data_IF_394091070395
#
_entry.id   IF_394091070395
#
_cell.length_a   1.000
_cell.length_b   1.000
_cell.length_c   1.000
_cell.angle_alpha   90.00
_cell.angle_beta   90.00
_cell.angle_gamma   90.00
#
_symmetry.space_group_name_H-M   'P 1'
#
loop_
_entity.id
_entity.type
_entity.pdbx_description
1 polymer ?
#
# COMPACT_ATOMS: atom_id res chain seq x y z
N UNK A 1 -16.87 10.99 -29.65
CA UNK A 1 -17.40 9.72 -28.75
C UNK A 1 -16.95 9.06 -28.02
N UNK A 2 -18.33 9.72 -26.80
CA UNK A 2 -17.52 9.58 -25.17
C UNK A 2 -17.70 8.46 -24.83
N UNK A 3 -16.61 7.85 -24.14
CA UNK A 3 -16.42 6.58 -23.58
C UNK A 3 -17.46 6.52 -22.56
N UNK A 4 -18.59 6.07 -22.08
CA UNK A 4 -19.72 6.02 -21.17
C UNK A 4 -18.73 5.23 -20.26
N UNK A 5 -18.44 6.15 -19.31
CA UNK A 5 -18.19 4.80 -17.95
C UNK A 5 -19.43 4.07 -17.34
N UNK A 6 -19.30 2.55 -17.30
CA UNK A 6 -19.59 1.91 -16.52
C UNK A 6 -19.41 1.98 -14.95
N UNK A 7 -20.10 2.83 -14.43
CA UNK A 7 -20.58 2.90 -13.03
C UNK A 7 -20.88 1.58 -12.77
N UNK A 8 -20.09 0.62 -12.18
CA UNK A 8 -20.36 -0.63 -11.44
C UNK A 8 -21.03 0.13 -10.18
N UNK A 9 -22.56 -0.48 -9.89
CA UNK A 9 -23.19 -0.47 -8.62
C UNK A 9 -22.30 -0.53 -7.34
N UNK A 10 -21.39 0.47 -7.06
CA UNK A 10 -21.04 0.24 -5.23
C UNK A 10 -21.69 -0.34 -4.53
N UNK A 11 -21.98 -1.61 -3.49
CA UNK A 11 -22.88 -2.04 -2.86
C UNK A 11 -22.90 -0.85 -1.84
N UNK A 12 -24.09 -0.42 -1.31
CA UNK A 12 -24.50 0.28 0.31
C UNK A 12 -24.01 -0.27 1.02
N UNK A 13 -22.55 0.21 1.57
CA UNK A 13 -22.06 0.47 2.50
C UNK A 13 -22.98 0.84 3.64
N UNK A 14 -23.93 0.44 4.48
CA UNK A 14 -24.89 0.76 5.53
C UNK A 14 -24.03 1.70 6.78
N UNK A 15 -22.55 1.66 6.57
CA UNK A 15 -21.67 2.18 7.54
C UNK A 15 -20.16 2.90 7.04
N UNK A 16 -19.82 3.76 7.66
CA UNK A 16 -19.03 4.72 7.77
C UNK A 16 -17.96 3.72 7.55
N UNK A 17 -16.37 3.32 7.15
CA UNK A 17 -15.34 2.38 7.67
C UNK A 17 -14.44 3.35 8.02
N UNK A 18 -14.04 2.38 9.04
CA UNK A 18 -12.73 3.03 9.79
C UNK A 18 -11.42 2.40 9.69
N UNK A 19 -10.11 2.86 9.77
CA UNK A 19 -9.64 2.53 9.27
C UNK A 19 -8.46 3.41 10.19
N UNK A 20 -7.15 2.63 10.46
CA UNK A 20 -5.68 3.64 10.94
C UNK A 20 -4.91 3.15 10.20
N UNK A 21 -3.57 4.23 10.25
CA UNK A 21 -2.47 3.96 10.21
C UNK A 21 -1.66 3.96 11.30
N UNK A 22 -0.44 2.92 11.30
CA UNK A 22 0.56 2.47 11.75
C UNK A 22 2.04 3.34 11.29
N UNK A 23 2.57 3.90 11.81
CA UNK A 23 4.02 4.60 11.83
C UNK A 23 4.74 3.40 12.39
N UNK A 24 5.56 2.19 12.02
CA UNK A 24 6.45 1.17 12.48
C UNK A 24 7.41 1.78 13.11
N UNK A 25 7.62 1.31 14.31
CA UNK A 25 8.64 1.53 15.47
C UNK A 25 10.11 2.08 14.64
N UNK A 26 10.49 2.76 15.21
CA UNK A 26 12.62 2.38 15.48
C UNK A 26 13.11 1.46 15.61
N UNK A 27 13.83 0.72 15.91
CA UNK A 27 14.78 -0.45 16.06
C UNK A 27 15.12 -0.21 17.75
N UNK A 28 14.76 1.20 18.68
CA UNK A 28 15.29 1.54 19.13
C UNK A 28 14.28 1.89 20.43
N UNK A 29 13.10 2.08 19.89
CA UNK A 29 11.50 1.92 20.60
C UNK A 29 11.62 0.37 21.44
N UNK A 30 10.78 0.85 22.54
CA UNK A 30 10.59 -0.36 23.35
C UNK A 30 9.41 -1.33 22.64
N UNK A 31 9.39 -2.42 22.35
CA UNK A 31 8.70 -3.53 21.84
C UNK A 31 7.59 -3.44 22.26
N UNK A 32 7.13 -3.66 23.59
CA UNK A 32 6.10 -3.78 24.46
C UNK A 32 4.58 -2.53 23.80
N UNK A 33 5.48 -1.11 23.66
CA UNK A 33 4.83 -0.14 23.15
C UNK A 33 3.75 -0.54 21.97
N UNK A 34 4.44 -1.43 20.96
CA UNK A 34 3.54 -1.84 19.71
C UNK A 34 2.76 -3.01 19.77
N UNK A 35 2.84 -3.67 20.68
CA UNK A 35 2.09 -4.50 21.47
C UNK A 35 0.82 -4.24 21.98
N UNK A 36 0.71 -3.19 22.50
CA UNK A 36 -0.23 -2.15 23.52
C UNK A 36 -1.21 -1.47 22.61
N UNK A 37 -0.34 -0.94 21.55
CA UNK A 37 -1.14 -0.12 20.66
C UNK A 37 -1.65 -1.39 19.51
N UNK A 38 -0.96 -2.37 19.00
CA UNK A 38 -2.07 -3.32 18.51
C UNK A 38 -3.16 -4.09 18.95
N UNK A 39 -3.24 -4.39 20.23
CA UNK A 39 -3.94 -4.55 21.40
C UNK A 39 -5.12 -3.87 21.26
N UNK A 40 -4.86 -1.93 21.84
CA UNK A 40 -5.73 -1.43 21.95
C UNK A 40 -6.59 -0.74 20.20
N UNK A 41 -5.69 -0.98 19.04
CA UNK A 41 -6.53 -0.82 17.78
C UNK A 41 -7.56 -1.78 17.59
N UNK A 42 -7.02 -3.22 17.70
CA UNK A 42 -8.45 -4.21 17.78
C UNK A 42 -9.60 -4.34 18.13
N UNK A 43 -9.58 -3.36 19.92
CA UNK A 43 -10.65 -3.19 20.60
C UNK A 43 -11.51 -2.41 19.91
N UNK A 44 -10.95 -1.63 18.35
CA UNK A 44 -12.01 -0.66 17.77
C UNK A 44 -12.45 -1.48 16.52
N UNK A 45 -11.98 -2.80 16.46
CA UNK A 45 -12.54 -3.29 15.24
C UNK A 45 -12.28 -2.85 13.85
N UNK A 46 -11.24 -2.00 13.46
CA UNK A 46 -11.37 -1.00 12.25
C UNK A 46 -11.51 -2.08 11.23
N UNK A 47 -11.81 -1.90 9.66
CA UNK A 47 -11.57 -2.50 8.70
C UNK A 47 -10.98 -2.88 8.16
N UNK A 48 -9.80 -1.86 8.11
CA UNK A 48 -8.26 -2.42 7.82
C UNK A 48 -7.38 -1.03 9.43
N UNK A 49 -5.94 -1.67 8.70
CA UNK A 49 -4.97 -1.22 9.36
C UNK A 49 -4.14 -0.88 8.01
N UNK A 50 -3.18 0.18 7.81
CA UNK A 50 -2.26 0.81 6.97
C UNK A 50 -1.49 0.61 7.63
N UNK A 51 0.08 0.16 6.71
CA UNK A 51 1.07 0.16 8.14
C UNK A 51 2.20 1.07 6.97
N UNK A 52 2.81 2.14 7.50
CA UNK A 52 3.14 3.01 6.75
C UNK A 52 5.02 2.27 6.26
N UNK A 53 5.90 2.77 5.43
CA UNK A 53 7.27 2.31 5.08
C UNK A 53 8.11 3.59 5.42
N UNK A 54 9.19 3.81 5.86
CA UNK A 54 9.96 5.02 6.52
C UNK A 54 11.23 4.08 6.42
N UNK A 55 12.52 5.37 6.49
CA UNK A 55 13.96 5.21 6.45
C UNK A 55 13.89 5.01 8.51
N UNK A 56 12.76 5.90 8.79
CA UNK A 56 13.48 5.66 10.57
C UNK A 56 13.13 4.12 11.02
N UNK A 57 12.00 3.41 10.31
CA UNK A 57 12.00 2.01 10.69
C UNK A 57 12.38 1.13 10.46
N UNK A 58 13.55 1.04 9.33
CA UNK A 58 14.83 0.49 7.88
C UNK A 58 13.08 -0.03 7.10
N UNK A 59 12.38 0.89 6.66
CA UNK A 59 11.97 0.55 5.33
C UNK A 59 10.96 -0.67 5.34
N UNK A 60 11.19 -1.24 4.73
CA UNK A 60 9.94 -2.68 4.56
C UNK A 60 10.29 -3.56 5.65
N UNK A 61 11.26 -4.08 5.99
CA UNK A 61 11.94 -4.66 7.09
C UNK A 61 10.95 -4.43 8.54
N UNK A 62 10.95 -2.97 8.29
CA UNK A 62 9.89 -2.59 9.85
C UNK A 62 8.68 -2.32 9.47
N UNK A 63 8.10 -2.78 8.21
CA UNK A 63 6.44 -2.54 8.24
C UNK A 63 6.23 -4.57 8.10
N UNK A 64 7.37 -4.88 7.75
CA UNK A 64 6.71 -6.27 7.80
C UNK A 64 7.15 -7.33 9.19
N UNK A 65 7.59 -6.23 9.99
CA UNK A 65 7.63 -6.58 11.48
C UNK A 65 6.72 -6.31 12.11
N UNK A 66 5.96 -5.41 11.83
CA UNK A 66 4.62 -4.55 12.53
C UNK A 66 3.53 -5.46 11.94
N UNK A 67 3.06 -6.20 10.37
CA UNK A 67 2.33 -6.92 9.66
C UNK A 67 2.57 -8.59 10.25
N UNK A 68 3.62 -8.77 10.62
CA UNK A 68 4.13 -9.89 10.86
C UNK A 68 3.43 -10.15 12.59
N UNK A 69 3.47 -8.99 13.33
CA UNK A 69 3.16 -9.34 14.98
C UNK A 69 1.39 -8.65 14.83
N UNK A 70 0.58 -8.09 13.33
CA UNK A 70 -0.99 -7.96 13.73
C UNK A 70 -1.06 -8.93 13.52
N UNK A 71 -0.75 -9.86 12.57
CA UNK A 71 -1.07 -11.23 11.97
C UNK A 71 -1.19 -12.11 12.91
N UNK A 72 0.04 -12.45 13.65
CA UNK A 72 -0.07 -13.44 14.74
C UNK A 72 -0.71 -13.12 16.19
N UNK A 73 -1.00 -11.92 16.01
CA UNK A 73 -1.75 -11.49 17.39
C UNK A 73 -3.69 -11.00 17.04
N UNK A 74 -3.84 -10.78 15.67
CA UNK A 74 -4.98 -10.52 15.83
C UNK A 74 -5.55 -10.50 14.24
N UNK A 75 -7.02 -10.78 13.80
CA UNK A 75 -7.81 -10.28 12.86
C UNK A 75 -7.72 -9.28 12.06
N UNK A 76 -6.76 -8.53 12.31
CA UNK A 76 -6.64 -7.30 11.76
C UNK A 76 -6.57 -7.53 10.38
N UNK A 77 -6.78 -6.84 9.23
CA UNK A 77 -6.50 -6.76 7.74
C UNK A 77 -5.58 -5.65 7.67
N UNK A 78 -4.26 -6.03 7.19
CA UNK A 78 -3.24 -5.06 6.64
C UNK A 78 -3.23 -4.75 5.69
N UNK A 79 -2.81 -3.29 5.11
CA UNK A 79 -2.76 -2.94 4.08
C UNK A 79 -1.00 -2.41 3.74
N UNK A 80 -0.36 -2.46 3.36
CA UNK A 80 0.95 -2.16 3.23
C UNK A 80 1.58 -0.70 2.18
N UNK A 81 2.20 -0.02 2.98
CA UNK A 81 2.21 1.30 1.93
C UNK A 81 4.15 0.77 1.18
N UNK A 82 4.29 0.57 -0.07
CA UNK A 82 4.71 0.16 -0.68
C UNK A 82 5.45 1.92 -1.93
N UNK A 83 6.74 2.40 -1.51
CA UNK A 83 6.94 3.26 -2.71
C UNK A 83 8.29 2.57 -3.50
N UNK A 84 8.23 3.51 -4.71
CA UNK A 84 9.37 3.02 -5.46
C UNK A 84 10.87 3.27 -4.95
N UNK A 85 10.77 4.36 -4.36
CA UNK A 85 11.87 4.84 -3.48
C UNK A 85 12.71 3.90 -2.79
N UNK A 86 12.13 2.67 -2.41
CA UNK A 86 12.33 1.78 -1.62
C UNK A 86 13.11 0.47 -2.01
N UNK A 87 13.35 0.51 -3.40
CA UNK A 87 14.30 -0.63 -4.02
C UNK A 87 13.97 -0.69 -5.20
N UNK A 88 14.68 -1.24 -5.82
CA UNK A 88 15.08 -1.96 -7.26
C UNK A 88 13.58 -2.59 -7.66
N UNK A 89 13.07 -2.52 -9.11
CA UNK A 89 12.22 -3.41 -9.42
C UNK A 89 12.53 -4.87 -9.45
N UNK A 90 13.51 -5.76 -8.96
CA UNK A 90 13.43 -7.15 -8.25
C UNK A 90 13.00 -7.00 -6.66
N UNK A 91 13.71 -6.44 -5.91
CA UNK A 91 13.72 -6.36 -4.84
C UNK A 91 12.31 -5.92 -4.33
N UNK A 92 11.52 -5.05 -5.09
CA UNK A 92 9.99 -4.59 -4.80
C UNK A 92 9.18 -5.74 -5.23
N UNK A 93 9.24 -6.59 -6.28
CA UNK A 93 8.80 -7.86 -6.11
C UNK A 93 9.34 -8.91 -5.16
N UNK A 94 9.96 -9.08 -4.57
CA UNK A 94 10.40 -9.32 -3.57
C UNK A 94 9.47 -9.53 -2.23
N UNK A 95 9.44 -8.47 -2.05
CA UNK A 95 8.68 -7.47 -0.99
C UNK A 95 7.22 -7.46 -1.15
N UNK A 96 7.03 -7.44 -2.09
CA UNK A 96 5.70 -7.92 -2.17
C UNK A 96 4.99 -9.59 -1.88
N UNK A 97 5.77 -10.19 -2.22
CA UNK A 97 5.95 -11.78 -1.70
C UNK A 97 5.77 -11.81 -0.30
N UNK A 98 6.78 -11.22 -0.01
CA UNK A 98 7.20 -11.43 1.91
C UNK A 98 6.07 -10.76 2.35
N UNK A 99 5.73 -9.80 2.13
CA UNK A 99 4.44 -9.39 2.65
C UNK A 99 3.13 -10.03 2.37
N UNK A 100 3.19 -10.50 1.46
CA UNK A 100 1.84 -11.46 1.24
C UNK A 100 1.86 -12.54 2.23
N UNK A 101 3.36 -13.54 2.38
CA UNK A 101 3.64 -14.47 2.74
C UNK A 101 3.14 -13.36 4.97
N UNK A 102 3.16 -12.56 5.53
CA UNK A 102 2.84 -11.92 6.30
C UNK A 102 1.24 -11.87 6.60
N UNK A 103 0.69 -11.88 5.57
CA UNK A 103 -0.59 -11.77 6.01
C UNK A 103 -1.39 -10.24 5.06
N UNK A 104 -0.62 -9.57 4.56
CA UNK A 104 -1.21 -8.47 3.60
C UNK A 104 -1.85 -8.58 2.74
N UNK A 105 -3.17 -8.55 3.28
CA UNK A 105 -4.36 -7.99 1.63
C UNK A 105 -4.40 -7.16 0.77
N UNK A 106 -3.76 -6.31 0.43
CA UNK A 106 -3.80 -4.53 0.14
C UNK A 106 -2.48 -4.04 0.27
N UNK A 107 -2.20 -3.19 -1.04
CA UNK A 107 -1.31 -2.08 -1.04
C UNK A 107 -1.27 -0.93 -0.85
N UNK A 108 -0.67 -0.20 -1.18
CA UNK A 108 -1.36 1.18 -0.97
C UNK A 108 0.35 1.41 -1.81
N UNK A 109 0.26 1.69 -3.28
CA UNK A 109 1.57 2.22 -4.32
C UNK A 109 1.68 3.37 -4.61
N UNK A 110 2.73 3.81 -3.83
CA UNK A 110 3.13 5.26 -3.88
C UNK A 110 4.47 5.72 -4.86
N UNK A 111 4.61 6.85 -5.27
CA UNK A 111 5.77 7.02 -5.95
C UNK A 111 7.00 6.62 -5.20
N UNK A 112 6.69 7.44 -4.02
CA UNK A 112 7.44 7.88 -2.41
C UNK A 112 8.55 9.63 -3.09
N UNK A 113 8.92 9.84 -1.82
CA UNK A 113 9.56 11.38 -2.37
C UNK A 113 11.11 11.28 -2.97
N UNK A 114 11.40 12.06 -4.02
CA UNK A 114 12.23 11.97 -4.98
C UNK A 114 13.32 12.74 -4.60
N UNK A 115 14.53 12.73 -4.54
CA UNK A 115 15.69 13.22 -4.34
C UNK A 115 15.61 14.12 -5.03
N UNK A 116 16.69 15.11 -5.71
CA UNK A 116 17.16 16.00 -6.61
C UNK A 116 17.27 15.31 -7.69
N UNK A 117 18.26 14.15 -7.44
CA UNK A 117 18.27 13.55 -8.13
C UNK A 117 17.84 12.86 -9.38
N UNK A 118 15.99 12.24 -8.16
CA UNK A 118 15.17 11.38 -9.03
C UNK A 118 15.47 10.59 -8.58
N UNK A 119 14.49 8.87 -9.02
CA UNK A 119 15.07 7.54 -8.99
C UNK A 119 16.23 7.16 -9.58
N UNK A 120 16.95 6.38 -9.49
CA UNK A 120 18.05 5.36 -10.40
C UNK A 120 16.83 4.03 -11.22
N UNK A 121 17.58 4.20 -12.56
CA UNK A 121 17.56 3.77 -13.65
C UNK A 121 16.98 1.84 -13.53
N UNK A 122 17.02 1.30 -12.82
CA UNK A 122 16.79 0.17 -12.38
C UNK A 122 15.48 0.01 -11.33
N UNK A 123 15.02 1.09 -10.43
CA UNK A 123 13.72 1.33 -10.04
C UNK A 123 12.76 1.66 -10.57
N UNK A 124 11.08 1.06 -10.22
CA UNK A 124 10.19 1.64 -10.45
C UNK A 124 10.26 3.41 -10.75
N UNK A 125 9.69 3.64 -11.90
CA UNK A 125 10.10 5.33 -11.74
C UNK A 125 8.52 5.87 -11.40
N UNK A 126 7.25 5.61 -11.65
CA UNK A 126 5.99 5.38 -11.39
C UNK A 126 5.21 4.50 -10.50
N UNK A 127 3.95 5.12 -9.50
CA UNK A 127 3.19 4.30 -8.99
C UNK A 127 2.59 3.61 -10.02
N UNK A 128 2.00 3.51 -10.66
CA UNK A 128 1.58 2.76 -12.42
C UNK A 128 2.50 1.71 -12.58
N UNK A 129 3.80 1.75 -12.38
CA UNK A 129 4.68 0.48 -12.57
C UNK A 129 4.80 -0.57 -11.11
N UNK A 130 4.40 0.24 -10.35
CA UNK A 130 4.40 -0.43 -9.47
C UNK A 130 2.65 -1.35 -9.06
N UNK A 131 2.12 -0.43 -9.22
CA UNK A 131 1.03 -1.50 -9.11
C UNK A 131 1.21 -2.77 -10.27
N UNK A 132 1.56 -1.93 -11.23
CA UNK A 132 1.39 -3.26 -13.10
C UNK A 132 2.20 -4.47 -12.06
N UNK A 133 3.65 -4.32 -11.06
CA UNK A 133 4.70 -5.32 -10.76
C UNK A 133 3.71 -6.15 -9.60
N UNK A 134 2.68 -5.34 -8.60
CA UNK A 134 2.08 -6.17 -7.51
C UNK A 134 1.14 -7.33 -8.53
N UNK A 135 -0.14 -6.44 -9.87
CA UNK A 135 -0.63 -7.60 -10.56
C UNK A 135 -0.06 -8.56 -11.16
N UNK A 136 1.25 -8.42 -11.34
CA UNK A 136 2.18 -9.74 -12.12
C UNK A 136 2.17 -10.67 -10.80
N UNK A 137 2.40 -9.58 -9.37
CA UNK A 137 3.41 -10.92 -8.39
C UNK A 137 1.99 -11.43 -8.27
N UNK A 138 0.89 -10.71 -8.06
CA UNK A 138 -0.78 -11.19 -7.49
C UNK A 138 -0.78 -12.95 -8.58
N UNK A 139 -0.83 -12.14 -9.84
CA UNK A 139 -0.95 -13.67 -11.02
C UNK A 139 -0.06 -14.85 -10.73
N UNK A 140 1.36 -14.56 -10.42
CA UNK A 140 2.02 -15.74 -10.02
C UNK A 140 1.78 -16.27 -8.76
N UNK A 141 1.30 -15.57 -7.71
CA UNK A 141 0.96 -16.17 -6.43
C UNK A 141 -0.59 -16.56 -6.64
N UNK A 142 -1.54 -16.50 -7.43
CA UNK A 142 -2.76 -16.43 -7.40
C UNK A 142 -3.16 -17.99 -6.75
N UNK A 143 -2.08 -18.82 -6.70
CA UNK A 143 -2.72 -19.96 -5.68
C UNK A 143 -2.75 -19.97 -4.49
N UNK A 144 -1.74 -19.12 -3.86
CA UNK A 144 -1.43 -18.80 -2.38
C UNK A 144 -2.25 -17.72 -2.18
N UNK A 145 -3.16 -17.48 -3.13
CA UNK A 145 -4.62 -16.32 -2.50
C UNK A 145 -5.43 -16.61 -2.78
N UNK A 146 -5.58 -17.80 -2.30
CA UNK A 146 -6.54 -18.72 -2.20
C UNK A 146 -8.09 -17.65 -1.54
N UNK A 147 -7.49 -16.59 -0.75
CA UNK A 147 -8.68 -15.79 -0.45
C UNK A 147 -8.90 -14.86 -1.26
N UNK A 148 -8.82 -14.46 -2.40
CA UNK A 148 -9.28 -13.60 -3.57
C UNK A 148 -7.95 -12.48 -4.18
N UNK A 149 -8.32 -11.50 -4.60
CA UNK A 149 -7.46 -10.53 -5.39
C UNK A 149 -6.93 -9.51 -3.73
N UNK A 150 -5.60 -9.31 -4.27
CA UNK A 150 -5.44 -8.14 -3.24
C UNK A 150 -6.38 -6.84 -3.34
N UNK A 151 -6.31 -6.01 -2.32
CA UNK A 151 -6.68 -4.40 -2.61
C UNK A 151 -5.67 -3.82 -2.81
N UNK A 152 -5.71 -3.23 -3.83
CA UNK A 152 -5.08 -1.67 -4.32
C UNK A 152 -5.57 -0.35 -4.18
N UNK A 153 -4.79 0.02 -3.67
CA UNK A 153 -4.84 1.57 -3.68
C UNK A 153 -3.81 2.56 -4.38
N UNK A 154 -4.09 4.03 -4.20
CA UNK A 154 -3.44 4.73 -4.98
C UNK A 154 -3.42 6.33 -4.34
N UNK A 155 -2.45 6.90 -4.03
CA UNK A 155 -2.32 8.29 -3.69
C UNK A 155 -3.41 9.46 -4.75
N UNK A 156 -4.40 9.99 -4.53
CA UNK A 156 -5.17 10.96 -5.68
C UNK A 156 -4.77 12.57 -4.89
N UNK A 157 -5.06 13.57 -5.87
CA UNK A 157 -4.45 14.83 -5.40
C UNK A 157 -6.20 16.16 -5.91
N UNK A 158 -6.99 15.69 -4.79
CA UNK A 158 -7.99 16.55 -5.55
C UNK A 158 -7.33 17.96 -5.31
N UNK A 159 -6.21 18.72 -5.28
CA UNK A 159 -6.40 20.03 -5.29
C UNK A 159 -5.19 20.11 -6.49
N UNK A 160 -4.66 19.00 -7.26
CA UNK A 160 -4.01 18.87 -8.01
C UNK A 160 -1.93 18.43 -7.31
N UNK A 161 -1.69 17.87 -8.10
CA UNK A 161 -0.02 17.54 -7.77
C UNK A 161 0.97 19.09 -8.21
N UNK A 162 1.50 19.05 -7.19
CA UNK A 162 3.05 20.55 -7.20
C UNK A 162 3.54 20.17 -8.61
N UNK A 163 4.31 19.08 -8.76
CA UNK A 163 4.92 18.53 -10.35
C UNK A 163 4.36 18.44 -11.29
N UNK A 164 2.35 18.23 -11.18
CA UNK A 164 1.97 17.77 -12.58
C UNK A 164 2.00 19.42 -13.04
N UNK A 165 1.94 19.06 -14.69
CA UNK A 165 1.49 20.02 -16.00
C UNK A 165 0.15 21.02 -15.62
N UNK A 166 -1.05 19.73 -14.95
CA UNK A 166 -2.64 20.87 -14.79
C UNK A 166 -3.00 19.68 -14.17
N UNK A 167 -4.41 20.11 -13.68
CA UNK A 167 -5.29 19.03 -12.92
C UNK A 167 -5.89 18.42 -13.97
N UNK A 168 -6.28 18.53 -15.01
CA UNK A 168 -6.60 17.49 -16.03
C UNK A 168 -5.80 16.34 -16.06
N UNK A 169 -4.67 16.79 -16.31
CA UNK A 169 -3.01 15.46 -16.55
C UNK A 169 -3.53 14.21 -15.13
N UNK A 170 -3.55 14.92 -14.03
CA UNK A 170 -3.95 14.28 -12.56
C UNK A 170 -4.71 13.46 -12.45
N UNK A 171 -5.93 13.84 -13.25
CA UNK A 171 -7.08 13.22 -13.67
C UNK A 171 -6.72 11.96 -14.14
N UNK A 172 -6.32 12.11 -15.58
CA UNK A 172 -6.03 11.28 -16.47
C UNK A 172 -5.00 10.67 -16.08
N UNK A 173 -4.04 10.99 -15.24
CA UNK A 173 -3.22 9.82 -14.21
C UNK A 173 -3.90 8.93 -13.36
N UNK A 174 -4.74 9.32 -12.73
CA UNK A 174 -5.78 8.94 -11.84
C UNK A 174 -6.78 8.12 -12.31
N UNK A 175 -7.45 8.35 -13.62
CA UNK A 175 -8.30 7.21 -14.38
C UNK A 175 -7.23 6.16 -14.80
N UNK A 176 -6.25 6.39 -15.24
CA UNK A 176 -4.93 5.45 -15.62
C UNK A 176 -4.86 4.38 -14.88
N UNK A 177 -4.81 4.88 -13.75
CA UNK A 177 -4.63 3.89 -12.26
C UNK A 177 -5.43 3.39 -11.66
N UNK A 178 -7.11 3.36 -12.20
CA UNK A 178 -8.18 3.16 -12.08
C UNK A 178 -8.57 1.99 -12.74
N UNK A 179 -8.05 1.71 -13.80
CA UNK A 179 -8.40 0.52 -14.95
C UNK A 179 -7.46 -0.47 -14.48
N UNK A 180 -5.73 -0.22 -13.84
CA UNK A 180 -5.38 -1.24 -13.73
C UNK A 180 -6.01 -2.15 -12.17
#
# INVERSE_FOLDING_TARGET
EGAQLIRRPRPKRQRTALSFEIIPPRPTDDPEKIDQLIAGLAEYKPDYVSVTSSRRSEWLEGTDAVISRISETTDLRTIAHLACTAGTRDEMAEWVRVLIDAGVRGFLALRGDLSEEGLPADHLQYATDLLNLIQDVQEEEAFRLAAGKLALSVACYPKGHEESRNFDHDLDVLLTKQRL
#
